data_IF_287071955536
#
_entry.id   IF_287071955536
#
_cell.length_a   1.000
_cell.length_b   1.000
_cell.length_c   1.000
_cell.angle_alpha   90.00
_cell.angle_beta   90.00
_cell.angle_gamma   90.00
#
_symmetry.space_group_name_H-M   'P 1'
#
loop_
_entity.id
_entity.type
_entity.pdbx_description
1 polymer ?
#
# COMPACT_ATOMS: atom_id res chain seq x y z
N UNK A 1 -3.64 -6.81 -13.27
CA UNK A 1 -3.57 -5.87 -12.18
C UNK A 1 -2.69 -7.10 -10.87
N UNK A 2 -3.66 -7.86 -10.68
CA UNK A 2 -3.01 -9.31 -10.04
C UNK A 2 -1.27 -9.21 -10.35
N UNK A 3 -1.03 -9.53 -11.34
CA UNK A 3 0.48 -9.33 -11.75
C UNK A 3 1.37 -8.37 -11.14
N UNK A 4 0.80 -6.65 -11.18
CA UNK A 4 1.67 -6.10 -10.79
C UNK A 4 1.60 -5.83 -9.12
N UNK A 5 1.06 -6.05 -8.37
CA UNK A 5 0.51 -6.24 -7.17
C UNK A 5 1.63 -7.47 -6.59
N UNK A 6 2.09 -8.68 -7.83
CA UNK A 6 2.66 -9.89 -6.68
C UNK A 6 4.23 -9.71 -7.12
N UNK A 7 4.44 -8.44 -8.17
CA UNK A 7 6.01 -7.71 -8.37
C UNK A 7 5.37 -6.96 -7.29
N UNK A 8 5.29 -5.93 -6.96
CA UNK A 8 5.36 -5.05 -5.69
C UNK A 8 5.38 -5.96 -4.55
N UNK A 9 5.08 -7.38 -4.41
CA UNK A 9 5.51 -8.11 -2.89
C UNK A 9 6.77 -8.69 -2.92
N UNK A 10 6.64 -9.13 -4.59
CA UNK A 10 8.56 -9.63 -5.09
C UNK A 10 9.33 -8.47 -4.29
N UNK A 11 9.27 -7.40 -5.44
CA UNK A 11 10.40 -6.47 -4.21
C UNK A 11 10.47 -5.83 -3.08
N UNK A 12 8.87 -5.64 -2.40
CA UNK A 12 9.41 -5.61 -1.08
C UNK A 12 9.68 -6.67 -0.18
N UNK A 13 9.86 -7.89 -0.79
CA UNK A 13 10.50 -8.84 -0.23
C UNK A 13 11.35 -9.07 -0.01
N UNK A 14 12.58 -8.70 -0.83
CA UNK A 14 13.91 -7.99 -1.48
C UNK A 14 13.97 -7.30 -0.33
N UNK A 15 13.37 -6.03 -0.25
CA UNK A 15 14.07 -5.07 0.84
C UNK A 15 14.03 -5.00 2.31
N UNK A 16 12.50 -5.55 2.42
CA UNK A 16 12.22 -5.42 3.81
C UNK A 16 13.18 -5.89 4.96
N UNK A 17 13.97 -6.50 5.06
CA UNK A 17 15.20 -7.46 5.84
C UNK A 17 15.90 -6.73 6.42
N UNK A 18 16.58 -5.21 5.53
CA UNK A 18 17.58 -4.08 5.44
C UNK A 18 16.83 -3.35 5.18
N UNK A 19 15.91 -2.42 6.01
CA UNK A 19 15.29 -1.45 5.61
C UNK A 19 15.86 -0.06 5.56
N UNK A 20 16.80 -0.17 6.44
CA UNK A 20 17.62 1.18 6.68
C UNK A 20 18.84 1.26 5.57
N UNK A 21 19.07 0.14 5.00
CA UNK A 21 19.91 0.31 3.62
C UNK A 21 19.02 0.37 2.42
N UNK A 22 17.87 0.34 2.08
CA UNK A 22 16.93 0.33 1.27
C UNK A 22 15.64 1.65 0.99
N UNK A 23 15.61 2.61 2.17
CA UNK A 23 14.76 3.34 2.65
C UNK A 23 14.00 3.94 1.67
N UNK A 24 14.80 4.47 0.77
CA UNK A 24 14.64 4.86 -0.62
C UNK A 24 13.77 4.22 -1.25
N UNK A 25 14.22 2.87 -1.80
CA UNK A 25 13.71 2.19 -3.02
C UNK A 25 12.43 1.62 -1.98
N UNK A 26 12.10 1.18 -0.92
CA UNK A 26 10.93 1.19 -0.04
C UNK A 26 10.03 1.99 -0.22
N UNK A 27 9.86 3.85 0.19
CA UNK A 27 9.41 4.68 -0.40
C UNK A 27 8.87 4.67 -1.81
N UNK A 28 10.08 4.44 -2.79
CA UNK A 28 9.21 4.79 -3.70
C UNK A 28 8.52 3.53 -4.30
N UNK A 29 8.75 2.72 -4.00
CA UNK A 29 7.77 1.04 -3.88
C UNK A 29 6.38 1.35 -3.14
N UNK A 30 6.47 2.06 -2.35
CA UNK A 30 4.92 2.73 -1.48
C UNK A 30 4.81 3.75 -2.51
N UNK A 31 4.77 4.69 -2.64
CA UNK A 31 4.44 5.70 -3.86
C UNK A 31 3.94 5.20 -5.01
N UNK A 32 4.75 4.15 -5.36
CA UNK A 32 4.09 3.33 -6.99
C UNK A 32 2.44 2.52 -6.47
N UNK A 33 3.09 2.14 -5.04
CA UNK A 33 1.39 1.27 -4.69
C UNK A 33 0.38 1.87 -4.44
N UNK A 34 0.55 3.13 -3.69
CA UNK A 34 -0.64 4.71 -4.03
C UNK A 34 -0.77 4.85 -5.74
N UNK A 35 -0.15 5.01 -5.84
CA UNK A 35 -0.67 5.76 -7.63
C UNK A 35 -1.48 4.73 -8.38
N UNK A 36 -0.98 3.34 -8.04
CA UNK A 36 -1.67 2.78 -9.09
C UNK A 36 -2.94 2.06 -8.19
N UNK A 37 -3.14 2.40 -7.35
CA UNK A 37 -4.35 2.37 -6.13
C UNK A 37 -5.57 3.51 -6.40
N UNK A 38 -4.86 4.77 -7.10
CA UNK A 38 -5.42 5.72 -7.45
C UNK A 38 -5.83 5.16 -8.74
N UNK A 39 -4.92 5.00 -9.42
CA UNK A 39 -5.05 4.81 -11.03
C UNK A 39 -5.94 3.89 -11.18
N UNK A 40 -5.98 2.52 -10.10
CA UNK A 40 -7.05 1.82 -10.09
C UNK A 40 -8.80 2.49 -9.70
N UNK A 41 -8.79 3.54 -8.86
CA UNK A 41 -10.06 3.82 -8.55
C UNK A 41 -10.98 4.98 -9.90
N UNK A 42 -9.66 5.76 -10.48
CA UNK A 42 -10.35 6.43 -11.80
C UNK A 42 -10.42 5.30 -12.93
N UNK A 43 -10.44 4.51 -12.88
CA UNK A 43 -10.25 3.01 -14.00
C UNK A 43 -12.15 3.37 -14.30
N UNK A 44 -12.69 3.63 -15.24
CA UNK A 44 -14.37 2.99 -15.54
C UNK A 44 -14.12 1.45 -16.09
N UNK A 45 -13.43 0.89 -16.49
CA UNK A 45 -13.45 -0.48 -17.41
C UNK A 45 -13.46 -1.39 -15.70
N UNK A 46 -13.17 -1.16 -15.09
CA UNK A 46 -13.06 -2.47 -14.17
C UNK A 46 -14.02 -2.41 -12.89
N UNK A 47 -14.82 -3.21 -12.58
CA UNK A 47 -15.88 -3.03 -11.66
C UNK A 47 -15.70 -2.94 -10.30
N UNK A 48 -16.36 -2.56 -9.86
CA UNK A 48 -16.75 -2.36 -8.50
C UNK A 48 -16.14 -3.41 -7.79
N UNK A 49 -16.97 -4.10 -7.91
CA UNK A 49 -15.88 -5.47 -7.01
C UNK A 49 -14.19 -6.13 -7.29
N UNK A 50 -14.42 -6.23 -8.68
CA UNK A 50 -12.83 -5.85 -9.01
C UNK A 50 -12.21 -4.81 -8.17
N UNK A 51 -12.51 -3.88 -8.26
CA UNK A 51 -11.41 -2.81 -7.68
C UNK A 51 -11.28 -3.19 -6.17
N UNK A 52 -12.70 -3.19 -5.97
CA UNK A 52 -12.41 -3.79 -4.07
C UNK A 52 -11.69 -5.21 -3.72
N UNK A 53 -11.59 -6.07 -4.53
CA UNK A 53 -10.85 -7.04 -4.17
C UNK A 53 -9.36 -6.91 -4.56
N UNK A 54 -9.18 -5.77 -5.39
CA UNK A 54 -7.53 -5.41 -5.72
C UNK A 54 -6.84 -4.00 -4.84
N UNK A 55 -8.11 -3.53 -4.73
CA UNK A 55 -8.04 -2.61 -3.17
C UNK A 55 -7.39 -2.91 -2.13
N UNK A 56 -8.35 -3.63 -1.73
CA UNK A 56 -8.10 -4.77 -0.79
C UNK A 56 -6.36 -5.14 0.03
N UNK A 57 -5.67 -5.93 -1.70
CA UNK A 57 -4.60 -6.11 -1.48
C UNK A 57 -3.45 -4.87 -1.66
N UNK A 58 -3.42 -3.74 -2.19
CA UNK A 58 -2.74 -2.59 -2.23
C UNK A 58 -2.79 -2.13 -0.90
N UNK A 59 -4.09 -1.82 -0.09
CA UNK A 59 -4.38 -1.45 1.20
C UNK A 59 -3.17 -2.53 2.13
N UNK A 60 -3.58 -3.45 2.12
CA UNK A 60 -2.63 -5.10 2.63
C UNK A 60 -1.30 -4.11 3.00
N UNK A 61 -0.49 -4.34 0.96
CA UNK A 61 0.79 -4.06 1.05
C UNK A 61 1.32 -2.55 1.64
N UNK A 62 0.86 -1.97 1.22
CA UNK A 62 0.81 -0.03 2.28
C UNK A 62 0.96 -0.23 3.26
N UNK A 63 0.44 -0.86 3.90
CA UNK A 63 0.63 -1.01 5.40
C UNK A 63 1.62 -1.96 6.14
N UNK A 64 1.88 -2.87 5.39
CA UNK A 64 3.43 -3.65 5.17
C UNK A 64 4.30 -2.83 5.09
N UNK A 65 4.17 -1.62 4.15
CA UNK A 65 5.73 -1.25 3.40
C UNK A 65 5.74 -0.09 4.60
N UNK A 66 4.62 0.59 5.21
CA UNK A 66 4.57 1.82 5.85
C UNK A 66 5.01 1.59 7.64
N UNK A 67 4.49 0.52 7.44
CA UNK A 67 5.31 -0.40 9.19
C UNK A 67 6.65 -0.76 9.21
N UNK A 68 7.04 -1.02 7.74
CA UNK A 68 8.73 -1.52 7.56
C UNK A 68 9.38 0.06 7.62
N UNK A 69 9.17 1.04 7.43
CA UNK A 69 9.55 2.39 7.08
C UNK A 69 9.37 2.95 8.74
N UNK A 70 8.47 1.97 9.07
CA UNK A 70 8.39 3.43 10.45
C UNK A 70 8.68 2.45 12.00
N UNK A 71 9.30 1.40 11.37
CA UNK A 71 10.08 0.24 12.68
C UNK A 71 11.33 1.08 12.88
N UNK A 72 11.72 1.58 12.26
CA UNK A 72 13.42 2.05 13.00
C UNK A 72 12.95 3.46 13.52
N UNK A 73 12.14 4.34 13.02
CA UNK A 73 11.61 5.33 14.39
C UNK A 73 11.07 4.81 15.33
N UNK A 74 10.02 4.22 15.22
CA UNK A 74 9.54 3.54 16.15
C UNK A 74 9.95 3.20 17.26
N UNK A 75 10.85 2.51 17.48
CA UNK A 75 12.01 1.22 17.68
C UNK A 75 12.83 2.87 18.77
N UNK A 76 13.88 3.58 17.95
CA UNK A 76 14.30 4.54 18.86
C UNK A 76 13.44 5.52 19.63
N UNK A 77 12.00 5.54 18.96
CA UNK A 77 11.47 6.51 20.10
C UNK A 77 10.41 5.71 21.12
N UNK A 78 10.60 4.68 21.36
CA UNK A 78 10.10 3.40 21.94
C UNK A 78 8.51 3.22 22.15
N UNK A 79 8.02 3.54 20.50
CA UNK A 79 6.84 3.43 20.40
C UNK A 79 6.48 1.83 19.53
N UNK A 80 4.86 1.86 19.45
CA UNK A 80 4.75 0.78 18.65
C UNK A 80 5.08 1.15 16.71
N UNK A 81 5.52 0.59 16.07
CA UNK A 81 5.09 0.79 14.58
C UNK A 81 3.56 0.69 14.17
N UNK A 82 3.08 1.51 13.74
CA UNK A 82 1.65 1.39 12.72
C UNK A 82 1.13 1.19 12.10
N UNK A 83 2.28 0.98 10.95
CA UNK A 83 1.50 0.84 9.24
C UNK A 83 0.85 1.11 8.61
N UNK A 84 0.89 2.09 8.96
CA UNK A 84 -0.60 3.48 8.29
C UNK A 84 -1.31 3.25 6.86
N UNK A 85 -2.58 2.37 6.51
CA UNK A 85 -3.01 2.28 5.39
C UNK A 85 -3.20 2.94 4.62
N UNK A 86 -3.43 2.94 3.18
CA UNK A 86 -4.55 3.82 2.24
C UNK A 86 -5.61 4.13 2.67
N UNK A 87 -6.37 3.26 3.43
CA UNK A 87 -7.70 2.88 3.96
C UNK A 87 -7.89 2.57 4.75
N UNK A 88 -8.33 2.90 6.12
CA UNK A 88 -8.78 2.87 7.67
C UNK A 88 -9.84 1.50 7.47
N UNK A 89 -11.09 2.09 6.93
CA UNK A 89 -12.12 1.12 7.41
C UNK A 89 -12.43 0.50 5.53
N UNK A 90 -13.19 -0.50 5.60
CA UNK A 90 -13.94 -1.11 4.46
C UNK A 90 -14.79 0.08 3.91
N UNK A 91 -15.69 1.01 4.85
CA UNK A 91 -16.67 2.04 3.96
C UNK A 91 -15.72 2.84 3.34
N UNK A 92 -14.25 3.54 4.04
CA UNK A 92 -13.74 4.17 3.14
C UNK A 92 -13.56 4.36 1.72
N UNK A 93 -12.91 2.41 1.90
CA UNK A 93 -12.30 2.09 0.54
C UNK A 93 -13.50 2.19 -0.52
N UNK A 94 -14.81 1.74 0.36
CA UNK A 94 -16.19 1.73 -0.98
C UNK A 94 -16.39 2.81 -1.21
N UNK A 95 -16.30 4.13 -0.29
CA UNK A 95 -16.56 5.81 -0.83
C UNK A 95 -15.52 5.90 -1.76
N UNK A 96 -14.08 5.52 -1.77
CA UNK A 96 -13.63 5.73 -2.53
C UNK A 96 -13.67 5.32 -4.20
N UNK A 97 -13.84 4.63 -3.84
CA UNK A 97 -14.61 3.42 -5.32
C UNK A 97 -15.80 4.37 -5.87
N UNK A 98 -16.77 4.85 -4.80
CA UNK A 98 -17.85 5.39 -5.82
C UNK A 98 -17.59 6.83 -6.43
N UNK A 99 -16.48 7.32 -5.56
CA UNK A 99 -15.76 8.79 -5.41
C UNK A 99 -14.90 8.61 -7.13
N UNK A 100 -14.23 7.76 -7.05
CA UNK A 100 -13.27 7.24 -8.13
C UNK A 100 -11.90 8.07 -7.85
N UNK A 101 -11.39 8.41 -6.49
CA UNK A 101 -10.18 9.01 -6.34
C UNK A 101 -9.94 8.49 -4.67
N UNK A 102 -8.97 8.79 -4.22
CA UNK A 102 -8.36 8.45 -2.48
C UNK A 102 -9.48 9.59 -1.85
#
# INVERSE_FOLDING_TARGET
MNEKIEQYKKTFNNLKDNPSLHSSEINDLMNAVLGDANALLADRVVTQDEKLSVLEEFNRLYAEITYTLDFDDAMENMRPATGDPIFTTKEAMLEAIKRGEL
#
